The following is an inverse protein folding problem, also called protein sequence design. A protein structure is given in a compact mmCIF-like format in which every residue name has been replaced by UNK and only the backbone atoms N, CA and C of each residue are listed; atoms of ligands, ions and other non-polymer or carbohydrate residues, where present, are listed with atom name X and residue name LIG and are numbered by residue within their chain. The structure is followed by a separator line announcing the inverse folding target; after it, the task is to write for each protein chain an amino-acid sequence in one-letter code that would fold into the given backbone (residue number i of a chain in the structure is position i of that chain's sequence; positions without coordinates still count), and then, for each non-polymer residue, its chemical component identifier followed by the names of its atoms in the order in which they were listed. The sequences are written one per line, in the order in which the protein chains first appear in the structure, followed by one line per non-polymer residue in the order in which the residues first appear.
data_IF_183100718775
#
_entry.id   IF_183100718775
#
_cell.length_a   1.000
_cell.length_b   1.000
_cell.length_c   1.000
_cell.angle_alpha   90.00
_cell.angle_beta   90.00
_cell.angle_gamma   90.00
#
_symmetry.space_group_name_H-M   'P 1'
#
loop_
_entity.id
_entity.type
_entity.pdbx_description
1 polymer ?
#
# COMPACT_ATOMS: atom_id res chain seq x y z
N UNK A 1 1.70 -5.61 -23.00
CA UNK A 1 0.28 -5.16 -22.79
C UNK A 1 -0.47 -5.19 -23.86
N UNK A 2 -1.69 -5.86 -24.04
CA UNK A 2 -2.17 -5.85 -25.78
C UNK A 2 -3.19 -4.14 -25.76
N UNK A 3 -3.37 -4.12 -26.69
CA UNK A 3 -4.56 -2.30 -27.47
C UNK A 3 -5.57 -2.66 -26.76
N UNK A 4 -6.30 -3.86 -26.14
CA UNK A 4 -7.61 -3.58 -25.79
C UNK A 4 -7.00 -3.14 -24.02
N UNK A 5 -6.07 -3.60 -23.66
CA UNK A 5 -5.73 -3.48 -21.72
C UNK A 5 -5.40 -2.50 -21.79
N UNK A 6 -4.95 -1.37 -22.86
CA UNK A 6 -4.44 -0.05 -22.63
C UNK A 6 -5.79 0.70 -22.52
N UNK A 7 -6.62 0.61 -23.57
CA UNK A 7 -7.66 1.04 -23.70
C UNK A 7 -8.90 1.01 -22.08
N UNK A 8 -9.15 -0.34 -21.93
CA UNK A 8 -9.50 -0.37 -20.66
C UNK A 8 -9.23 0.33 -19.54
N UNK A 9 -7.77 0.58 -19.39
CA UNK A 9 -7.20 1.16 -18.11
C UNK A 9 -7.59 2.54 -18.35
N UNK A 10 -7.62 3.08 -19.63
CA UNK A 10 -7.90 4.63 -19.97
C UNK A 10 -9.02 4.43 -19.51
N UNK A 11 -9.98 3.73 -20.16
CA UNK A 11 -11.55 3.83 -19.76
C UNK A 11 -11.96 3.68 -18.67
N UNK A 12 -11.39 3.31 -17.11
CA UNK A 12 -11.71 2.68 -16.15
C UNK A 12 -10.99 4.10 -15.13
N UNK A 13 -9.75 4.81 -15.61
CA UNK A 13 -9.18 5.53 -15.03
C UNK A 13 -9.95 6.90 -15.26
N UNK A 14 -11.01 7.43 -16.70
CA UNK A 14 -12.08 8.21 -16.92
C UNK A 14 -13.29 8.06 -16.02
N UNK A 15 -13.68 7.01 -15.56
CA UNK A 15 -14.79 6.58 -15.31
C UNK A 15 -14.86 7.05 -13.50
N UNK A 16 -13.43 6.33 -13.06
CA UNK A 16 -13.71 6.33 -11.53
C UNK A 16 -13.77 7.14 -10.33
N UNK A 17 -13.48 8.68 -11.65
CA UNK A 17 -14.15 9.87 -10.76
C UNK A 17 -15.67 9.96 -10.56
N UNK A 18 -16.26 9.74 -11.31
CA UNK A 18 -17.59 9.93 -12.04
C UNK A 18 -18.12 8.81 -10.83
N UNK A 19 -17.68 7.91 -9.75
CA UNK A 19 -18.17 7.16 -8.79
C UNK A 19 -17.51 7.40 -7.56
N UNK A 20 -16.70 8.59 -7.70
CA UNK A 20 -16.99 9.22 -6.33
C UNK A 20 -17.76 10.46 -5.74
N UNK A 21 -18.26 10.30 -4.55
CA UNK A 21 -19.24 11.25 -4.00
C UNK A 21 -18.42 12.16 -3.01
N UNK A 22 -18.05 13.36 -2.72
CA UNK A 22 -17.88 14.09 -1.82
C UNK A 22 -18.81 14.53 -1.21
N UNK A 23 -18.89 13.89 0.24
CA UNK A 23 -19.93 14.19 1.13
C UNK A 23 -20.09 15.14 1.89
N UNK A 24 -18.90 15.92 2.65
CA UNK A 24 -18.97 16.90 3.06
C UNK A 24 -17.18 17.59 2.96
N UNK A 25 -17.00 18.47 2.56
CA UNK A 25 -15.79 19.62 2.51
C UNK A 25 -16.04 20.58 3.37
N UNK A 26 -14.79 20.96 3.90
CA UNK A 26 -14.31 21.96 5.48
C UNK A 26 -13.57 23.25 4.19
N UNK A 27 -13.16 22.59 2.98
CA UNK A 27 -12.29 23.67 2.37
C UNK A 27 -10.98 23.01 2.15
N UNK A 28 -10.66 21.83 2.74
CA UNK A 28 -9.05 21.31 2.62
C UNK A 28 -9.24 20.49 1.66
N UNK A 29 -10.42 19.75 1.62
CA UNK A 29 -10.37 19.14 -0.13
C UNK A 29 -11.16 19.15 -1.13
N UNK A 30 -11.30 19.42 -2.46
CA UNK A 30 -10.54 18.77 -3.01
C UNK A 30 -9.04 19.86 -2.87
N UNK A 31 -7.87 19.12 -2.82
CA UNK A 31 -6.86 20.63 -3.47
C UNK A 31 -6.98 20.89 -4.66
N UNK A 32 -6.31 22.34 -4.60
CA UNK A 32 -6.65 23.31 -5.88
C UNK A 32 -5.61 22.78 -7.30
N UNK A 33 -4.39 22.26 -6.37
CA UNK A 33 -3.29 21.61 -7.42
C UNK A 33 -2.75 20.92 -6.43
N UNK A 34 -1.47 20.07 -7.06
CA UNK A 34 -0.63 19.17 -6.87
C UNK A 34 0.46 20.18 -6.26
N UNK A 35 0.98 19.32 -5.08
CA UNK A 35 2.02 20.38 -4.21
C UNK A 35 2.93 19.13 -3.79
N UNK A 36 3.85 20.07 -2.23
CA UNK A 36 4.31 18.81 -1.88
C UNK A 36 3.12 18.05 -0.47
N UNK A 37 3.64 16.51 -0.62
CA UNK A 37 3.12 16.08 0.66
C UNK A 37 3.61 14.73 0.73
N UNK A 38 3.28 15.02 2.45
CA UNK A 38 4.07 13.68 3.26
C UNK A 38 3.24 12.95 3.74
N UNK A 39 3.14 11.22 3.15
CA UNK A 39 2.27 10.39 3.35
C UNK A 39 3.67 9.24 4.18
N UNK A 40 2.56 8.48 4.72
CA UNK A 40 2.99 7.61 6.19
C UNK A 40 2.32 6.31 6.16
N UNK A 41 3.02 5.41 6.89
CA UNK A 41 1.98 3.74 6.95
C UNK A 41 1.95 2.98 5.94
N UNK A 42 1.82 2.08 6.19
CA UNK A 42 1.94 1.06 5.15
C UNK A 42 1.59 0.86 4.06
N UNK A 43 0.12 1.28 3.91
CA UNK A 43 -0.53 1.33 2.94
C UNK A 43 -0.21 2.51 1.91
N UNK A 44 0.83 3.20 1.88
CA UNK A 44 0.95 4.18 0.99
C UNK A 44 2.27 3.20 0.01
N UNK A 45 2.60 2.38 0.26
CA UNK A 45 3.09 1.83 -0.46
C UNK A 45 2.83 0.05 -0.88
N UNK A 46 2.00 -0.84 0.01
CA UNK A 46 1.84 -2.01 0.34
C UNK A 46 0.19 -2.08 0.20
N UNK A 47 -0.41 -0.88 -0.40
CA UNK A 47 -1.69 -0.56 -0.79
C UNK A 47 -2.41 -1.88 -0.97
N UNK A 48 -4.02 -2.31 0.07
CA UNK A 48 -4.46 -3.34 -0.61
C UNK A 48 -5.25 -3.35 -1.92
N UNK A 49 -5.09 -3.81 -2.86
CA UNK A 49 -5.80 -4.03 -4.10
C UNK A 49 -7.19 -4.99 -4.41
N UNK A 50 -7.33 -5.47 -3.53
CA UNK A 50 -8.10 -6.46 -3.18
C UNK A 50 -8.26 -7.69 -1.84
N UNK A 51 -9.15 -8.49 -1.84
CA UNK A 51 -9.41 -9.51 -0.76
C UNK A 51 -8.04 -10.45 -0.87
N UNK A 52 -8.12 -11.04 0.71
CA UNK A 52 -7.19 -12.43 0.07
C UNK A 52 -8.27 -13.61 0.09
N UNK A 53 -7.30 -14.38 -0.14
CA UNK A 53 -7.53 -15.77 -0.82
C UNK A 53 -7.59 -15.73 -1.91
N UNK A 54 -8.91 -15.70 -3.17
CA UNK A 54 -9.47 -15.96 -4.03
C UNK A 54 -9.32 -14.62 -4.54
N UNK A 55 -9.54 -13.37 -3.37
CA UNK A 55 -9.70 -12.24 -4.20
C UNK A 55 -8.12 -11.27 -3.93
N UNK A 56 -7.68 -12.27 -3.96
CA UNK A 56 -5.77 -11.74 -4.00
C UNK A 56 -5.23 -12.29 -5.99
N UNK A 57 -5.32 -11.48 -6.33
CA UNK A 57 -5.41 -11.91 -7.99
C UNK A 57 -4.00 -10.88 -8.50
N UNK A 58 -3.08 -11.99 -9.34
CA UNK A 58 -2.00 -11.81 -9.41
C UNK A 58 -2.07 -11.02 -10.88
N UNK A 59 -1.59 -9.60 -10.80
CA UNK A 59 -1.38 -8.29 -11.55
C UNK A 59 -0.20 -7.80 -12.01
N UNK A 60 -0.01 -7.52 -13.10
CA UNK A 60 1.67 -7.28 -13.81
C UNK A 60 1.58 -6.50 -13.10
N UNK A 61 0.98 -4.97 -13.14
CA UNK A 61 1.07 -3.61 -12.40
C UNK A 61 -0.33 -3.40 -11.70
N UNK A 62 0.05 -2.85 -10.46
CA UNK A 62 -1.03 -2.17 -10.07
C UNK A 62 -0.25 -0.77 -9.34
N UNK A 63 -1.29 1.03 -8.99
CA UNK A 63 -0.95 1.78 -8.78
C UNK A 63 -1.05 1.49 -7.41
N UNK A 64 -0.24 1.54 -6.76
CA UNK A 64 -0.13 2.24 -5.00
C UNK A 64 -0.91 3.93 -4.96
N UNK A 65 -0.80 3.68 -3.52
CA UNK A 65 -0.62 5.57 -3.19
C UNK A 65 0.34 6.37 -3.57
N UNK A 66 1.32 5.92 -3.20
CA UNK A 66 2.74 6.69 -3.33
C UNK A 66 2.94 6.94 -4.91
N UNK A 67 2.50 5.64 -5.65
CA UNK A 67 2.79 5.98 -7.06
C UNK A 67 1.48 7.09 -7.83
N UNK A 68 0.32 6.52 -7.51
CA UNK A 68 -1.10 7.43 -7.56
C UNK A 68 -0.87 9.05 -7.69
N UNK A 69 -0.15 9.28 -6.12
CA UNK A 69 -0.09 10.73 -6.14
C UNK A 69 1.18 11.52 -7.06
N UNK A 70 2.42 10.31 -7.31
CA UNK A 70 3.17 11.02 -8.14
C UNK A 70 2.59 11.18 -9.78
N UNK A 71 2.05 10.12 -10.23
CA UNK A 71 1.15 10.22 -11.34
C UNK A 71 0.44 11.54 -11.71
N UNK A 72 -0.33 11.58 -9.80
CA UNK A 72 -1.02 12.98 -10.40
C UNK A 72 -0.43 14.29 -9.98
N UNK A 73 1.00 14.32 -10.36
CA UNK A 73 2.29 15.45 -10.09
C UNK A 73 2.47 15.79 -8.51
N UNK A 74 2.01 15.09 -7.88
CA UNK A 74 2.41 15.72 -5.97
C UNK A 74 4.13 14.98 -6.31
N UNK A 75 4.55 15.85 -5.12
CA UNK A 75 5.36 15.47 -5.02
C UNK A 75 5.97 15.04 -3.08
N UNK A 76 6.62 13.65 -3.02
CA UNK A 76 6.24 13.01 -2.02
C UNK A 76 7.77 13.51 -0.96
N UNK A 77 7.53 14.12 0.21
CA UNK A 77 8.27 14.06 0.71
C UNK A 77 8.61 13.54 1.70
N UNK A 78 7.95 12.37 2.47
CA UNK A 78 8.23 11.48 3.20
C UNK A 78 8.78 10.22 2.89
N UNK A 79 9.92 10.33 1.64
CA UNK A 79 10.22 8.64 1.18
C UNK A 79 11.21 8.05 1.95
N UNK A 80 11.95 9.12 2.88
CA UNK A 80 12.89 8.59 4.05
C UNK A 80 12.25 7.47 5.04
N UNK A 81 11.16 8.10 5.29
CA UNK A 81 10.35 7.64 6.49
C UNK A 81 9.74 6.59 5.61
N UNK A 82 9.17 6.23 4.67
CA UNK A 82 8.61 5.09 3.98
C UNK A 82 9.77 3.85 3.72
N UNK A 83 10.98 4.62 3.06
CA UNK A 83 12.10 3.39 3.22
C UNK A 83 12.75 2.93 4.23
N UNK A 84 12.67 3.98 5.23
CA UNK A 84 12.88 3.28 7.29
C UNK A 84 11.98 2.30 7.43
N UNK A 85 10.73 2.88 7.14
CA UNK A 85 9.44 1.54 7.36
C UNK A 85 9.45 0.41 6.84
N UNK A 86 9.66 0.54 5.52
CA UNK A 86 9.86 -0.65 4.46
C UNK A 86 11.37 -1.34 5.17
N UNK A 87 12.25 -0.95 5.70
CA UNK A 87 13.20 -1.80 5.59
C UNK A 87 12.71 -2.66 7.33
N UNK A 88 12.61 -2.07 8.35
CA UNK A 88 11.58 -2.57 9.32
C UNK A 88 10.18 -3.87 8.99
N UNK A 89 9.62 -3.48 7.78
CA UNK A 89 8.52 -4.49 7.63
C UNK A 89 9.17 -5.63 7.01
N UNK A 90 10.41 -5.18 6.24
CA UNK A 90 10.95 -6.73 5.46
C UNK A 90 12.11 -7.20 6.56
N UNK A 91 11.96 -7.30 7.62
CA UNK A 91 13.20 -7.62 8.72
C UNK A 91 12.31 -8.30 9.35
N UNK A 92 11.17 -8.07 9.91
CA UNK A 92 10.01 -8.50 10.52
C UNK A 92 9.20 -9.36 9.53
N UNK A 93 8.64 -9.51 8.61
CA UNK A 93 8.35 -10.55 7.73
C UNK A 93 9.51 -11.61 7.41
N UNK A 94 10.86 -11.44 7.18
CA UNK A 94 11.37 -11.97 7.23
C UNK A 94 11.64 -13.64 8.56
N UNK A 95 11.92 -12.49 9.68
CA UNK A 95 11.64 -13.11 10.73
C UNK A 95 10.47 -14.32 11.14
N UNK A 96 9.07 -13.41 10.58
CA UNK A 96 8.00 -13.90 10.62
C UNK A 96 7.71 -15.53 9.70
N UNK A 97 8.12 -14.90 8.36
CA UNK A 97 8.56 -16.55 7.35
C UNK A 97 9.31 -17.49 8.25
N UNK A 98 10.29 -16.71 8.61
CA UNK A 98 11.44 -18.09 8.58
C UNK A 98 10.60 -19.03 10.45
N UNK A 99 10.04 -18.35 10.95
CA UNK A 99 8.90 -18.85 12.59
C UNK A 99 8.06 -19.41 11.87
N UNK A 100 7.18 -19.50 10.79
CA UNK A 100 6.58 -20.33 10.63
C UNK A 100 7.04 -21.59 9.62
N UNK A 101 7.70 -21.24 9.25
CA UNK A 101 8.94 -22.05 8.20
C UNK A 101 9.29 -23.51 9.45
N UNK A 102 10.19 -22.79 10.60
CA UNK A 102 10.59 -23.94 11.89
C UNK A 102 9.68 -24.49 12.47
N UNK A 103 8.17 -23.93 12.37
CA UNK A 103 7.08 -24.58 12.96
C UNK A 103 6.64 -25.51 11.77
N UNK A 104 6.87 -25.72 10.91
CA UNK A 104 5.81 -26.33 9.95
C UNK A 104 6.93 -27.74 9.91
N UNK A 105 8.79 -27.12 10.19
CA UNK A 105 9.44 -28.74 10.22
C UNK A 105 9.42 -29.38 11.27
N UNK A 106 9.39 -28.76 12.40
CA UNK A 106 8.82 -29.15 13.83
C UNK A 106 7.82 -29.57 14.18
N UNK A 107 6.41 -29.77 13.72
CA UNK A 107 5.42 -29.97 13.93
C UNK A 107 4.31 -30.86 12.68
N UNK A 108 5.05 -30.87 11.63
CA UNK A 108 4.33 -31.35 9.81
C UNK A 108 2.93 -30.27 9.73
N UNK A 109 2.31 -31.88 9.09
CA UNK A 109 0.86 -31.16 8.09
C UNK A 109 0.25 -30.46 8.94
N UNK A 110 0.10 -30.13 10.57
CA UNK A 110 -0.88 -29.79 11.15
C UNK A 110 -0.01 -28.53 11.61
N UNK A 111 0.86 -28.07 11.58
CA UNK A 111 1.56 -26.62 11.50
C UNK A 111 1.33 -25.82 10.46
N UNK A 112 1.14 -26.54 8.94
CA UNK A 112 0.59 -25.84 7.42
C UNK A 112 -0.14 -24.79 7.78
N UNK A 113 -1.63 -25.71 8.28
CA UNK A 113 -2.82 -24.98 8.79
C UNK A 113 -3.09 -24.13 9.40
N UNK A 114 -2.06 -24.32 10.63
CA UNK A 114 -1.44 -22.63 11.09
C UNK A 114 -0.62 -21.57 10.70
N UNK A 115 -0.40 -21.99 9.35
CA UNK A 115 0.48 -21.08 8.56
C UNK A 115 -0.84 -20.35 8.06
N UNK A 116 -1.73 -20.85 7.00
CA UNK A 116 -2.22 -20.52 6.29
C UNK A 116 -3.20 -19.64 6.64
N UNK A 117 -3.32 -19.37 8.46
CA UNK A 117 -4.35 -18.29 8.68
C UNK A 117 -3.20 -17.78 9.38
N UNK A 118 -1.69 -17.53 9.77
CA UNK A 118 -0.97 -17.05 10.32
C UNK A 118 -0.94 -15.21 10.09
N UNK A 119 -1.50 -14.59 10.70
CA UNK A 119 -1.25 -13.44 10.27
C UNK A 119 0.16 -12.42 10.89
N UNK A 120 0.93 -11.60 10.22
CA UNK A 120 2.32 -10.84 10.81
C UNK A 120 1.29 -9.86 11.92
N UNK A 121 2.04 -9.64 12.45
CA UNK A 121 1.56 -8.11 13.36
C UNK A 121 2.40 -7.01 12.65
N UNK A 122 1.41 -5.76 12.88
CA UNK A 122 2.35 -4.59 12.22
C UNK A 122 3.07 -4.20 13.25
N UNK A 123 4.62 -4.24 12.52
CA UNK A 123 5.85 -3.75 13.83
C UNK A 123 5.83 -2.47 14.57
N UNK A 124 6.34 -2.26 15.26
CA UNK A 124 6.48 -1.19 16.12
C UNK A 124 7.96 -0.44 15.23
N UNK A 125 6.96 1.33 15.75
CA UNK A 125 8.40 1.90 14.55
C UNK A 125 8.53 3.04 15.97
N UNK A 126 9.00 3.63 15.82
CA UNK A 126 9.40 5.20 16.12
C UNK A 126 10.40 5.80 15.51
N UNK A 127 9.85 6.32 14.58
CA UNK A 127 9.88 6.81 13.36
C UNK A 127 9.77 8.70 13.45
N UNK A 128 9.89 9.49 14.01
CA UNK A 128 9.15 11.01 13.92
C UNK A 128 8.60 11.16 12.64
N UNK A 129 7.49 11.60 12.91
CA UNK A 129 6.84 12.25 11.18
C UNK A 129 6.69 13.83 10.79
N UNK A 130 8.20 14.33 10.30
CA UNK A 130 8.94 15.27 10.60
C UNK A 130 9.33 16.11 8.90
N UNK A 131 8.55 15.54 7.84
CA UNK A 131 8.67 15.47 6.34
C UNK A 131 8.07 16.97 6.35
N UNK A 132 8.97 17.59 5.32
CA UNK A 132 8.26 18.77 5.22
C UNK A 132 6.84 18.56 3.93
N UNK A 133 6.02 19.58 4.04
CA UNK A 133 5.22 19.56 3.06
C UNK A 133 3.47 20.79 3.31
N UNK A 134 3.06 20.68 2.22
CA UNK A 134 1.27 21.49 2.61
C UNK A 134 0.88 20.55 2.88
N UNK A 135 0.85 19.40 3.02
CA UNK A 135 -0.60 18.49 3.51
C UNK A 135 0.69 17.04 4.10
N UNK A 136 -0.65 16.22 4.65
CA UNK A 136 -0.13 14.91 5.43
C UNK A 136 -0.87 14.27 5.17
N UNK A 137 -0.98 13.04 4.78
CA UNK A 137 -1.91 11.78 4.89
C UNK A 137 -1.37 10.86 5.66
#
# INVERSE_FOLDING_TARGET
MERYEIEHIERVRKITPECMVLLKSDGSFPLDAPGKIAIYGNAARKTIKGGTGSGDVNVRHYVGIEEGLENAGFTITSKAWLDSYDAVWAKTNKEFKAGIKAKIAAEGLSAIMLGIGAIMQEPEYEFPLDAEGDTAI
#
